data_IF_084128352832
#
_entry.id   IF_084128352832
#
_cell.length_a   1.000
_cell.length_b   1.000
_cell.length_c   1.000
_cell.angle_alpha   90.00
_cell.angle_beta   90.00
_cell.angle_gamma   90.00
#
_symmetry.space_group_name_H-M   'P 1'
#
loop_
_entity.id
_entity.type
_entity.pdbx_description
1 polymer ?
#
# COMPACT_ATOMS: atom_id res chain seq x y z
N UNK A 1 -0.77 -10.43 -16.39
CA UNK A 1 -2.22 -9.97 -15.54
C UNK A 1 -2.47 -11.52 -14.59
N UNK A 2 -2.64 -10.97 -12.90
CA UNK A 2 -3.22 -12.21 -12.66
C UNK A 2 -4.59 -12.26 -12.25
N UNK A 3 -4.99 -13.67 -12.27
CA UNK A 3 -6.21 -14.19 -12.27
C UNK A 3 -7.01 -13.47 -10.56
N UNK A 4 -8.18 -13.75 -9.95
CA UNK A 4 -8.35 -13.81 -8.54
C UNK A 4 -8.08 -14.74 -7.75
N UNK A 5 -8.33 -15.95 -8.53
CA UNK A 5 -7.48 -17.59 -7.63
C UNK A 5 -6.13 -17.16 -7.53
N UNK A 6 -5.75 -17.25 -8.66
CA UNK A 6 -3.87 -16.92 -8.80
C UNK A 6 -3.40 -15.62 -7.73
N UNK A 7 -4.30 -14.68 -7.34
CA UNK A 7 -3.97 -13.62 -6.28
C UNK A 7 -4.41 -14.01 -4.69
N UNK A 8 -5.49 -14.56 -5.00
CA UNK A 8 -5.80 -15.21 -3.54
C UNK A 8 -4.75 -16.29 -3.32
N UNK A 9 -4.30 -17.28 -4.17
CA UNK A 9 -2.80 -18.56 -4.03
C UNK A 9 -1.66 -17.97 -3.55
N UNK A 10 -1.37 -16.38 -3.89
CA UNK A 10 0.13 -15.96 -3.47
C UNK A 10 -0.21 -15.02 -2.35
N UNK A 11 -1.58 -14.49 -1.84
CA UNK A 11 -1.40 -13.36 -0.93
C UNK A 11 -0.99 -14.41 0.39
N UNK A 12 -0.93 -15.57 0.62
CA UNK A 12 -0.55 -15.94 2.33
C UNK A 12 1.36 -15.81 2.16
N UNK A 13 1.85 -16.01 0.80
CA UNK A 13 3.21 -15.17 0.78
C UNK A 13 3.93 -14.12 0.76
N UNK A 14 2.58 -13.06 0.45
CA UNK A 14 2.98 -11.87 0.41
C UNK A 14 2.85 -11.24 1.81
N UNK A 15 1.86 -12.15 2.79
CA UNK A 15 1.59 -11.66 4.17
C UNK A 15 2.83 -11.99 5.17
N UNK A 16 3.10 -13.05 4.77
CA UNK A 16 4.64 -13.67 5.57
C UNK A 16 6.04 -13.03 5.14
N UNK A 17 6.06 -12.33 4.07
CA UNK A 17 7.09 -11.28 3.17
C UNK A 17 6.42 -9.82 4.47
N UNK A 18 5.80 -9.69 4.37
CA UNK A 18 5.22 -8.28 5.17
C UNK A 18 5.24 -7.93 6.79
N UNK A 19 5.06 -9.47 6.90
CA UNK A 19 5.41 -9.76 8.87
C UNK A 19 6.87 -9.61 9.00
N UNK A 20 7.90 -9.70 7.78
CA UNK A 20 9.31 -9.38 8.35
C UNK A 20 9.52 -8.00 7.72
N UNK A 21 8.68 -7.02 7.55
CA UNK A 21 8.37 -5.39 7.51
C UNK A 21 8.75 -4.68 8.59
N UNK A 22 9.72 -4.64 9.08
CA UNK A 22 10.08 -3.76 10.54
C UNK A 22 9.21 -3.03 10.83
N UNK A 23 8.18 -1.85 10.17
CA UNK A 23 7.68 -1.08 9.97
C UNK A 23 5.88 -1.15 9.93
N UNK A 24 5.48 -2.53 10.02
CA UNK A 24 4.57 -2.68 10.26
C UNK A 24 4.45 -3.08 11.22
N UNK A 25 3.33 -2.36 11.69
CA UNK A 25 2.43 -2.88 13.23
C UNK A 25 1.35 -3.79 13.71
N UNK A 26 0.62 -4.03 12.36
CA UNK A 26 -0.29 -4.89 11.79
C UNK A 26 -0.54 -5.15 10.71
N UNK A 27 -1.37 -6.09 10.37
CA UNK A 27 -1.40 -7.00 9.54
C UNK A 27 -3.26 -7.13 9.83
N UNK A 28 -4.18 -6.84 8.29
CA UNK A 28 -5.66 -7.21 8.59
C UNK A 28 -5.83 -8.19 7.40
N UNK A 29 -6.33 -9.16 7.48
CA UNK A 29 -7.32 -9.13 6.25
C UNK A 29 -8.83 -8.70 5.87
N UNK A 30 -8.57 -7.80 4.92
CA UNK A 30 -9.92 -7.39 4.75
C UNK A 30 -10.69 -7.92 3.54
N UNK A 31 -11.47 -7.73 3.17
CA UNK A 31 -12.39 -8.31 1.58
C UNK A 31 -11.25 -7.82 0.17
N UNK A 32 -11.05 -8.81 -0.13
CA UNK A 32 -10.12 -9.20 -1.41
C UNK A 32 -8.49 -8.79 -1.30
N UNK A 33 -8.43 -8.47 -0.19
CA UNK A 33 -6.60 -8.72 0.14
C UNK A 33 -6.19 -8.35 1.62
N UNK A 34 -5.21 -7.60 1.89
CA UNK A 34 -4.46 -7.13 3.15
C UNK A 34 -4.69 -5.70 3.26
N UNK A 35 -4.91 -4.93 4.39
CA UNK A 35 -4.75 -4.03 5.52
C UNK A 35 -3.34 -3.74 6.32
N UNK A 36 -2.84 -3.18 6.27
CA UNK A 36 -1.35 -2.56 6.90
C UNK A 36 -1.41 -1.43 7.90
N UNK A 37 -1.35 -1.46 8.97
CA UNK A 37 -0.45 -0.29 9.97
C UNK A 37 0.62 -0.05 9.69
N UNK A 38 0.89 0.71 9.44
CA UNK A 38 2.93 1.09 9.02
C UNK A 38 3.48 2.46 9.46
N UNK A 39 4.52 2.02 10.47
CA UNK A 39 5.03 3.39 11.10
C UNK A 39 6.12 3.81 10.50
N UNK A 40 5.85 5.31 9.64
CA UNK A 40 6.58 5.90 8.37
C UNK A 40 7.48 6.57 9.48
N UNK A 41 6.89 7.52 10.76
CA UNK A 41 7.66 8.16 11.20
C UNK A 41 7.02 8.65 12.65
N UNK A 42 8.09 8.75 13.99
CA UNK A 42 7.23 8.72 15.08
C UNK A 42 6.14 8.97 15.06
N UNK A 43 5.98 10.52 14.69
CA UNK A 43 4.47 11.03 14.63
C UNK A 43 3.53 10.94 12.93
N UNK A 44 3.77 10.07 12.03
CA UNK A 44 3.08 9.94 11.33
C UNK A 44 3.08 7.83 10.64
N UNK A 45 1.26 7.76 10.53
CA UNK A 45 1.26 5.98 10.19
C UNK A 45 0.83 6.32 9.10
N UNK A 46 1.37 5.19 8.49
CA UNK A 46 0.51 5.08 7.00
C UNK A 46 -0.49 4.03 7.27
N UNK A 47 -1.47 4.13 6.63
CA UNK A 47 -2.63 3.14 6.34
C UNK A 47 -2.39 2.54 5.18
N UNK A 48 -1.82 1.51 4.58
CA UNK A 48 -1.97 0.76 3.48
C UNK A 48 -2.67 -0.33 2.68
N UNK A 49 -3.39 -0.51 1.94
CA UNK A 49 -4.59 -1.51 1.82
C UNK A 49 -3.61 -1.87 0.10
N UNK A 50 -3.16 -3.36 0.37
CA UNK A 50 -3.36 -4.29 -1.00
C UNK A 50 -4.71 -4.62 -0.98
N UNK A 51 -5.03 -5.00 -2.62
CA UNK A 51 -6.66 -5.45 -2.84
C UNK A 51 -6.20 -5.81 -4.18
N UNK A 52 -6.67 -6.65 -4.76
CA UNK A 52 -7.51 -7.07 -6.16
C UNK A 52 -8.61 -5.93 -6.68
N UNK A 53 -7.71 -5.32 -7.53
CA UNK A 53 -8.66 -4.55 -8.78
C UNK A 53 -9.69 -5.72 -9.53
N UNK A 54 -10.82 -5.29 -9.18
CA UNK A 54 -11.82 -6.42 -10.29
C UNK A 54 -12.21 -5.82 -11.42
N UNK A 55 -11.74 -4.06 -11.74
CA UNK A 55 -12.28 -3.88 -12.68
C UNK A 55 -11.03 -3.79 -13.69
N UNK A 56 -9.88 -3.91 -13.56
CA UNK A 56 -8.75 -4.25 -14.22
C UNK A 56 -7.82 -5.17 -13.95
N UNK A 57 -8.42 -6.26 -13.08
CA UNK A 57 -7.62 -7.69 -12.69
C UNK A 57 -6.47 -7.59 -12.43
N UNK A 58 -5.95 -6.32 -11.35
CA UNK A 58 -4.65 -6.97 -11.14
C UNK A 58 -4.65 -6.23 -9.74
N UNK A 59 -3.20 -6.43 -8.70
CA UNK A 59 -3.25 -6.26 -7.33
C UNK A 59 -3.33 -4.83 -7.59
N UNK A 60 -3.04 -4.04 -6.82
CA UNK A 60 -3.58 -2.14 -6.62
C UNK A 60 -3.04 -2.10 -5.18
N UNK A 61 -2.40 -0.88 -5.11
CA UNK A 61 -2.19 -0.59 -3.78
C UNK A 61 -3.04 0.95 -3.32
N UNK A 62 -4.06 1.23 -2.23
CA UNK A 62 -3.77 2.45 -1.67
C UNK A 62 -3.71 2.58 -0.38
N UNK A 63 -3.97 3.93 -0.10
CA UNK A 63 -3.25 4.56 1.46
C UNK A 63 -3.84 5.47 1.80
N UNK A 64 -3.67 5.93 2.99
CA UNK A 64 -3.72 6.64 3.75
C UNK A 64 -2.37 7.31 5.01
N UNK A 65 -2.26 8.61 4.72
CA UNK A 65 -1.53 8.83 5.92
C UNK A 65 -1.86 9.42 6.76
N UNK A 66 -1.70 9.12 8.00
CA UNK A 66 -2.30 10.09 9.55
C UNK A 66 -1.00 10.56 10.38
N UNK A 67 -1.40 11.70 10.65
CA UNK A 67 -0.38 12.27 11.99
C UNK A 67 -1.13 11.83 12.85
N UNK A 68 -0.16 11.49 14.41
CA UNK A 68 -0.64 11.70 15.31
C UNK A 68 -0.09 12.66 16.46
N UNK A 69 -1.49 13.22 16.51
CA UNK A 69 -1.92 14.56 17.30
C UNK A 69 -1.59 14.13 18.94
N UNK A 70 -0.98 14.96 19.53
CA UNK A 70 -0.94 14.32 21.12
C UNK A 70 -1.21 15.81 22.01
N UNK A 71 -2.16 16.39 22.10
CA UNK A 71 -2.62 17.12 22.79
C UNK A 71 -3.66 17.20 24.38
N UNK A 72 -2.50 17.23 25.39
CA UNK A 72 -3.57 17.21 26.45
C UNK A 72 -3.25 15.45 27.26
N UNK A 73 -2.47 14.77 26.82
CA UNK A 73 -2.61 13.43 27.07
C UNK A 73 -3.73 12.71 26.50
N UNK A 74 -4.19 13.48 25.42
CA UNK A 74 -4.96 12.84 24.13
C UNK A 74 -4.46 12.42 23.01
N UNK A 75 -4.39 11.06 22.66
CA UNK A 75 -3.79 10.71 21.37
C UNK A 75 -4.98 10.99 20.17
N UNK A 76 -4.92 11.67 19.34
CA UNK A 76 -5.64 11.56 18.06
C UNK A 76 -4.94 11.49 16.81
N UNK A 77 -5.50 10.92 15.92
CA UNK A 77 -5.43 10.59 14.77
C UNK A 77 -5.96 12.09 13.49
N UNK A 78 -5.49 12.47 12.80
CA UNK A 78 -5.40 13.52 11.59
C UNK A 78 -5.04 12.80 10.52
N UNK A 79 -6.12 12.83 9.80
CA UNK A 79 -5.73 12.30 8.07
C UNK A 79 -5.48 14.00 7.49
N UNK A 80 -3.97 13.29 6.45
CA UNK A 80 -2.85 14.38 6.23
C UNK A 80 -3.80 13.85 4.66
N UNK A 81 -3.72 15.23 4.31
CA UNK A 81 -4.29 15.67 2.70
C UNK A 81 -3.02 16.30 2.31
N UNK A 82 -2.32 15.81 1.57
CA UNK A 82 -0.91 16.52 1.18
C UNK A 82 -1.00 16.35 -0.23
N UNK A 83 -0.05 17.69 -1.04
CA UNK A 83 -0.15 18.24 -2.36
C UNK A 83 0.96 16.94 -2.77
N UNK A 84 1.18 17.19 -4.06
CA UNK A 84 1.96 15.66 -4.97
C UNK A 84 3.39 15.86 -4.61
N UNK A 85 3.80 17.35 -4.57
CA UNK A 85 4.90 17.58 -3.90
C UNK A 85 5.23 17.22 -2.16
N UNK A 86 4.61 17.52 -1.52
CA UNK A 86 4.57 16.93 -0.02
C UNK A 86 4.75 15.33 0.46
N UNK A 87 3.73 14.84 -0.58
CA UNK A 87 4.09 13.48 -1.20
C UNK A 87 5.06 12.70 -1.49
N UNK A 88 5.83 13.51 -2.66
CA UNK A 88 7.14 13.01 -3.01
C UNK A 88 8.35 13.37 -2.68
N UNK A 89 7.90 14.01 -0.61
CA UNK A 89 9.69 14.70 0.25
C UNK A 89 9.17 13.07 1.49
N UNK A 90 8.26 12.36 1.08
CA UNK A 90 7.82 11.49 2.40
C UNK A 90 7.99 10.49 1.67
N UNK A 91 7.76 10.05 0.72
CA UNK A 91 7.85 8.99 -0.08
C UNK A 91 8.54 8.54 -1.43
N UNK A 92 8.89 7.40 -2.05
CA UNK A 92 9.83 7.28 -2.88
C UNK A 92 8.84 6.90 -4.21
N UNK A 93 8.01 8.23 -4.60
CA UNK A 93 7.22 7.57 -5.73
C UNK A 93 7.70 7.59 -7.17
N UNK A 94 8.94 7.79 -7.10
CA UNK A 94 9.90 7.69 -8.28
C UNK A 94 8.87 8.56 -9.83
N UNK A 95 8.63 6.98 -10.72
CA UNK A 95 8.06 7.66 -12.04
C UNK A 95 6.16 6.89 -11.42
N UNK A 96 5.96 6.79 -10.41
CA UNK A 96 4.59 6.17 -10.01
C UNK A 96 4.20 7.56 -9.96
N UNK A 97 2.49 7.11 -10.43
CA UNK A 97 1.65 8.74 -10.30
C UNK A 97 0.47 8.32 -8.92
N UNK A 98 0.19 9.22 -8.43
CA UNK A 98 -0.68 9.12 -6.97
C UNK A 98 -1.83 9.69 -7.45
N UNK A 99 -3.20 9.54 -6.86
CA UNK A 99 -4.53 10.14 -7.43
C UNK A 99 -5.10 10.05 -5.97
N UNK A 100 -5.68 11.06 -5.10
CA UNK A 100 -6.53 11.38 -4.07
C UNK A 100 -8.02 10.98 -4.89
N UNK A 101 -8.49 9.77 -4.53
CA UNK A 101 -10.43 9.84 -4.77
C UNK A 101 -10.61 8.99 -3.52
N UNK A 102 -12.15 9.60 -3.21
CA UNK A 102 -13.17 8.70 -2.69
C UNK A 102 -13.24 7.31 -3.03
N UNK A 103 -12.98 6.44 -1.90
CA UNK A 103 -13.35 5.38 -1.90
C UNK A 103 -14.89 4.90 -1.85
N UNK A 104 -15.45 4.11 -2.84
CA UNK A 104 -17.02 4.02 -2.73
C UNK A 104 -17.88 3.10 -1.80
N UNK A 105 -16.50 2.29 -1.12
CA UNK A 105 -17.43 1.48 -0.63
C UNK A 105 -17.12 1.56 1.04
N UNK A 106 -15.88 2.37 1.12
CA UNK A 106 -15.99 2.76 2.81
C UNK A 106 -15.91 4.66 2.62
N UNK A 107 -16.79 5.18 1.68
CA UNK A 107 -16.98 6.81 2.01
C UNK A 107 -15.94 7.43 2.37
N UNK A 108 -14.54 7.05 2.32
CA UNK A 108 -13.49 7.64 2.77
C UNK A 108 -12.47 8.20 1.52
N UNK A 109 -11.17 8.90 2.11
CA UNK A 109 -10.22 9.43 0.75
C UNK A 109 -9.16 8.33 1.30
N UNK A 110 -8.38 8.25 -0.17
CA UNK A 110 -7.34 7.70 -0.59
C UNK A 110 -6.57 8.14 -1.59
N UNK A 111 -5.57 7.97 -1.21
CA UNK A 111 -4.28 8.19 -2.21
C UNK A 111 -4.04 6.40 -3.26
N UNK A 112 -4.39 6.68 -4.09
CA UNK A 112 -4.48 5.48 -5.03
C UNK A 112 -3.11 5.34 -5.85
N UNK A 113 -1.97 4.25 -6.03
CA UNK A 113 -1.00 4.41 -6.98
C UNK A 113 -1.74 3.81 -8.05
N UNK A 114 -1.19 4.85 -9.07
CA UNK A 114 -1.70 3.70 -10.46
C UNK A 114 -0.21 3.90 -11.43
N UNK A 115 -0.29 2.54 -12.09
CA UNK A 115 0.74 2.55 -12.96
C UNK A 115 0.18 1.48 -14.10
N UNK A 116 0.27 2.53 -15.14
CA UNK A 116 -0.16 1.72 -16.55
C UNK A 116 0.87 0.38 -17.10
N UNK A 117 1.82 0.13 -16.49
CA UNK A 117 2.97 -1.04 -16.99
C UNK A 117 3.51 -1.67 -16.00
N UNK A 118 2.33 -2.33 -15.18
CA UNK A 118 2.92 -2.86 -14.17
C UNK A 118 3.47 -4.32 -14.74
N UNK A 119 3.12 -4.83 -15.49
CA UNK A 119 3.70 -6.07 -16.09
C UNK A 119 4.90 -6.05 -17.00
N UNK A 120 5.47 -4.89 -17.57
CA UNK A 120 6.73 -4.34 -17.98
C UNK A 120 7.69 -3.77 -16.41
N UNK A 121 7.63 -3.69 -15.50
CA UNK A 121 8.05 -3.95 -14.42
C UNK A 121 8.60 -5.08 -13.56
N UNK A 122 7.45 -5.89 -13.79
CA UNK A 122 7.30 -7.16 -12.50
C UNK A 122 7.58 -8.63 -13.23
N UNK A 123 7.27 -8.37 -15.44
CA UNK A 123 7.31 -9.26 -15.31
C UNK A 123 5.85 -10.52 -15.45
N UNK A 124 5.70 -10.92 -16.75
CA UNK A 124 4.63 -11.39 -16.86
C UNK A 124 4.69 -13.08 -16.65
N UNK A 125 5.64 -13.72 -16.14
CA UNK A 125 5.07 -15.11 -15.28
C UNK A 125 4.38 -15.06 -13.86
N UNK A 126 3.24 -15.58 -13.82
CA UNK A 126 2.26 -16.20 -13.03
C UNK A 126 2.76 -16.47 -11.45
N UNK A 127 4.15 -17.50 -11.82
CA UNK A 127 4.38 -17.95 -10.84
C UNK A 127 5.35 -16.90 -9.95
N UNK A 128 5.31 -16.69 -8.66
CA UNK A 128 5.29 -15.46 -7.92
C UNK A 128 5.56 -14.27 -8.30
N UNK A 129 4.68 -13.82 -9.18
CA UNK A 129 4.60 -12.73 -9.59
C UNK A 129 4.10 -11.46 -8.57
N UNK A 130 3.23 -11.90 -7.26
CA UNK A 130 2.40 -11.08 -6.51
C UNK A 130 3.76 -10.32 -5.46
N UNK A 131 4.95 -11.99 -5.08
CA UNK A 131 5.73 -11.60 -4.20
C UNK A 131 6.96 -10.72 -4.97
N UNK A 132 6.74 -10.38 -6.56
CA UNK A 132 8.02 -9.86 -7.12
C UNK A 132 7.23 -8.21 -7.31
N UNK A 133 5.89 -8.46 -7.73
CA UNK A 133 5.19 -6.70 -7.21
C UNK A 133 5.23 -5.95 -6.03
N UNK A 134 4.90 -6.80 -5.24
CA UNK A 134 5.10 -6.01 -3.39
C UNK A 134 6.55 -5.79 -3.09
N UNK A 135 7.26 -6.88 -3.98
CA UNK A 135 8.81 -5.80 -3.63
C UNK A 135 9.23 -4.79 -4.56
N UNK A 136 8.59 -4.51 -5.72
CA UNK A 136 8.48 -2.89 -6.22
C UNK A 136 7.93 -2.29 -5.45
N UNK A 137 6.41 -2.43 -5.30
CA UNK A 137 5.56 -1.39 -4.70
C UNK A 137 6.38 -0.98 -3.19
N UNK A 138 6.51 -1.78 -2.09
CA UNK A 138 6.73 -1.63 -0.90
C UNK A 138 8.05 -0.32 -0.59
N UNK A 139 9.04 -0.26 -1.68
CA UNK A 139 10.08 0.78 -1.73
C UNK A 139 9.38 1.66 -2.10
N UNK A 140 8.32 2.09 -2.44
CA UNK A 140 7.74 3.68 -2.33
C UNK A 140 7.48 4.11 -1.18
N UNK A 141 7.50 3.23 -0.08
CA UNK A 141 6.96 3.52 1.55
C UNK A 141 8.34 3.30 2.10
N UNK A 142 9.41 2.64 1.58
CA UNK A 142 10.51 1.80 2.62
C UNK A 142 11.99 1.47 1.47
N UNK A 143 12.62 2.33 1.26
CA UNK A 143 13.64 1.87 0.10
C UNK A 143 14.42 1.12 0.93
N UNK A 144 14.58 0.66 1.90
CA UNK A 144 15.26 -0.78 2.73
C UNK A 144 14.33 -1.77 2.78
N UNK A 145 13.51 -2.10 1.94
CA UNK A 145 12.64 -3.08 2.21
C UNK A 145 13.16 -4.59 1.22
N UNK A 146 13.80 -5.28 2.42
CA UNK A 146 14.06 -6.28 1.46
C UNK A 146 12.93 -7.88 1.87
N UNK A 147 12.68 -8.47 0.29
CA UNK A 147 11.42 -9.51 0.96
C UNK A 147 12.56 -10.28 0.71
#
# INVERSE_FOLDING_TARGET
>A
MLTLPEYNEQIPNVRSLLTKWAKVERIQDVQDGLQLDVRLKTDTLLELHIYYDHVYHVPSIKFRLWSLDTEEDISSLRLLTLSDSELRSILNLGTFSVTLSTDMEMKSVYYYINNCDTDANVGSDVEHYLTRWISLYIRIFDLNFVP
#
